data_IF_629521477373
#
_entry.id   IF_629521477373
#
_cell.length_a   1.000
_cell.length_b   1.000
_cell.length_c   1.000
_cell.angle_alpha   90.00
_cell.angle_beta   90.00
_cell.angle_gamma   90.00
#
_symmetry.space_group_name_H-M   'P 1'
#
loop_
_entity.id
_entity.type
_entity.pdbx_description
1 polymer ?
#
# COMPACT_ATOMS: atom_id res chain seq x y z
N UNK A 1 -1.62 24.50 15.03
CA UNK A 1 -1.23 25.47 16.32
C UNK A 1 -0.84 24.34 17.36
N UNK A 2 0.14 25.17 17.65
CA UNK A 2 1.56 24.17 18.59
C UNK A 2 1.27 24.70 19.94
N UNK A 3 -0.06 24.42 20.89
CA UNK A 3 0.03 24.40 22.13
C UNK A 3 -0.97 22.93 22.47
N UNK A 4 0.08 22.43 23.25
CA UNK A 4 -0.04 21.33 24.06
C UNK A 4 -1.11 21.38 25.14
N UNK A 5 -2.07 20.40 24.95
CA UNK A 5 -3.74 20.26 25.53
C UNK A 5 -3.93 20.62 26.87
N UNK A 6 -2.80 19.95 27.80
CA UNK A 6 -2.71 20.71 29.31
C UNK A 6 -1.96 21.48 29.08
N UNK A 7 -1.73 22.99 28.83
CA UNK A 7 -0.64 24.24 28.57
C UNK A 7 -1.58 24.65 29.40
N UNK A 8 -1.87 25.18 30.60
CA UNK A 8 -1.93 26.29 31.95
C UNK A 8 -2.23 27.91 30.74
N UNK A 9 -1.42 28.23 30.03
CA UNK A 9 -1.28 29.25 29.61
C UNK A 9 -1.65 28.87 28.05
N UNK A 10 -2.31 29.10 27.40
CA UNK A 10 -2.31 29.63 26.04
C UNK A 10 -2.02 30.28 25.47
N UNK A 11 -1.55 30.99 24.32
CA UNK A 11 -1.44 32.51 23.73
C UNK A 11 -1.90 33.35 24.36
N UNK A 12 -3.50 33.13 23.62
CA UNK A 12 -4.55 34.23 24.53
C UNK A 12 -4.09 34.47 25.52
N UNK A 13 -4.18 33.57 26.55
CA UNK A 13 -4.47 33.68 28.19
C UNK A 13 -2.98 34.68 28.50
N UNK A 14 -1.93 34.30 27.47
CA UNK A 14 -0.64 35.21 27.66
C UNK A 14 -0.77 36.55 27.34
N UNK A 15 -1.72 36.98 26.35
CA UNK A 15 -2.31 38.21 26.29
C UNK A 15 -2.80 38.70 27.22
N UNK A 16 -3.97 38.24 27.31
CA UNK A 16 -4.91 38.59 28.33
C UNK A 16 -4.02 39.17 30.00
N UNK A 17 -3.03 38.15 30.13
CA UNK A 17 -2.16 38.10 31.77
C UNK A 17 -1.66 39.44 31.50
N UNK A 18 -0.98 39.65 30.24
CA UNK A 18 -0.13 40.74 30.04
C UNK A 18 -1.07 42.08 30.16
N UNK A 19 -2.22 42.40 29.46
CA UNK A 19 -3.02 42.98 29.70
C UNK A 19 -4.00 43.35 30.88
N UNK A 20 -4.36 42.81 31.62
CA UNK A 20 -4.60 42.82 33.08
C UNK A 20 -3.49 43.60 33.71
N UNK A 21 -2.13 43.55 33.79
CA UNK A 21 -1.31 43.69 34.44
C UNK A 21 -0.94 45.08 34.12
N UNK A 22 -0.94 45.49 32.52
CA UNK A 22 -0.60 46.95 31.69
C UNK A 22 -1.78 48.09 32.22
N UNK A 23 -3.00 47.30 32.71
CA UNK A 23 -4.79 48.02 33.02
C UNK A 23 -4.20 48.35 34.88
N UNK A 24 -3.17 48.17 35.42
CA UNK A 24 -2.60 48.50 36.85
C UNK A 24 -3.55 47.57 37.69
N UNK A 25 -3.67 46.18 37.23
CA UNK A 25 -3.83 45.04 38.42
C UNK A 25 -2.74 44.36 39.16
N UNK A 26 -3.03 44.52 39.91
CA UNK A 26 -1.23 43.67 40.88
C UNK A 26 -1.31 42.47 39.89
N UNK A 27 0.23 41.77 39.96
CA UNK A 27 0.83 40.96 39.31
C UNK A 27 -0.10 39.73 40.11
N UNK A 28 -0.06 39.58 42.26
CA UNK A 28 -0.06 38.33 42.79
C UNK A 28 -2.00 38.30 42.17
N UNK A 29 -2.93 39.23 42.33
CA UNK A 29 -3.94 38.91 42.25
C UNK A 29 -4.40 38.45 40.25
N UNK A 30 -3.49 38.76 39.66
CA UNK A 30 -3.40 38.00 38.11
C UNK A 30 -3.19 36.96 38.25
N UNK A 31 -2.14 36.16 39.06
CA UNK A 31 -1.37 35.13 39.14
C UNK A 31 -2.28 34.31 40.05
N UNK A 32 -3.23 34.50 40.86
CA UNK A 32 -4.08 33.75 41.54
C UNK A 32 -5.67 33.54 40.82
N UNK A 33 -5.74 34.47 39.94
CA UNK A 33 -6.88 34.24 38.95
C UNK A 33 -6.64 33.12 37.73
N UNK A 34 -5.64 33.39 36.92
CA UNK A 34 -5.10 32.95 36.33
C UNK A 34 -4.81 31.36 37.09
N UNK A 35 -4.52 30.84 38.04
CA UNK A 35 -3.55 29.98 38.70
C UNK A 35 -2.43 29.30 38.17
N UNK A 36 -1.76 31.26 38.25
CA UNK A 36 -0.03 30.61 37.71
C UNK A 36 0.50 31.16 39.25
N UNK A 37 1.88 30.99 39.37
CA UNK A 37 2.98 31.81 40.14
C UNK A 37 2.97 33.30 39.22
N UNK A 38 3.49 34.34 40.74
CA UNK A 38 3.65 35.26 40.24
C UNK A 38 4.83 35.79 39.66
N UNK A 39 6.10 34.90 39.64
CA UNK A 39 7.73 34.69 38.92
C UNK A 39 6.61 34.51 37.56
N UNK A 40 5.96 33.73 36.85
CA UNK A 40 5.33 33.45 35.60
C UNK A 40 4.54 34.97 34.81
N UNK A 41 4.02 35.68 35.71
CA UNK A 41 3.30 36.95 35.08
C UNK A 41 4.39 37.70 34.99
N UNK A 42 5.36 37.99 36.11
CA UNK A 42 6.31 38.50 35.59
C UNK A 42 7.45 38.49 34.39
N UNK A 43 7.62 36.89 34.51
CA UNK A 43 7.95 36.73 33.03
C UNK A 43 7.79 37.26 31.89
N UNK A 44 6.64 36.83 31.58
CA UNK A 44 5.59 37.18 30.30
C UNK A 44 5.56 38.34 29.99
N UNK A 45 5.04 39.36 31.28
CA UNK A 45 5.56 41.00 31.36
C UNK A 45 6.69 41.16 30.40
N UNK A 46 7.61 40.95 31.21
CA UNK A 46 9.14 41.04 30.73
C UNK A 46 9.51 40.91 29.55
N UNK A 47 9.11 39.85 29.44
CA UNK A 47 9.13 38.91 27.85
C UNK A 47 8.29 39.91 26.95
N UNK A 48 6.74 41.02 26.60
CA UNK A 48 5.91 41.79 26.36
C UNK A 48 7.10 42.97 25.76
N UNK A 49 7.48 43.35 27.28
CA UNK A 49 8.29 44.64 27.15
C UNK A 49 9.43 44.62 26.28
N UNK A 50 10.18 43.85 26.42
CA UNK A 50 11.14 43.07 25.28
C UNK A 50 10.93 43.28 24.00
N UNK A 51 9.98 42.44 23.70
CA UNK A 51 9.68 41.77 21.92
C UNK A 51 8.39 41.94 21.71
N UNK A 52 7.27 42.71 22.54
CA UNK A 52 6.23 42.61 22.19
C UNK A 52 5.15 41.59 22.05
N UNK A 53 3.99 41.52 21.19
CA UNK A 53 3.58 39.79 21.00
C UNK A 53 4.17 39.12 20.92
N UNK A 54 5.06 39.60 20.15
CA UNK A 54 6.38 38.00 19.88
C UNK A 54 6.69 37.23 20.92
N UNK A 55 7.24 38.30 21.83
CA UNK A 55 7.37 37.77 23.06
C UNK A 55 6.54 36.46 24.11
N UNK A 56 5.59 36.63 23.54
CA UNK A 56 4.93 35.85 24.35
C UNK A 56 4.50 34.75 23.76
N UNK A 57 4.39 34.14 22.08
CA UNK A 57 4.59 33.12 21.42
C UNK A 57 5.41 32.10 22.39
N UNK A 58 5.34 31.15 22.03
CA UNK A 58 5.71 29.75 22.43
C UNK A 58 6.97 29.59 21.73
N UNK A 59 8.35 30.14 22.66
CA UNK A 59 9.70 29.90 22.34
C UNK A 59 10.15 28.01 22.35
N UNK A 60 10.75 28.00 21.63
CA UNK A 60 11.23 26.26 21.83
C UNK A 60 12.11 26.26 23.18
N UNK A 61 11.40 24.70 23.61
CA UNK A 61 12.35 24.60 24.93
C UNK A 61 13.59 23.84 24.75
N UNK A 62 14.35 23.97 23.05
CA UNK A 62 15.76 23.35 22.62
C UNK A 62 16.48 24.23 23.37
N UNK A 63 17.91 23.52 24.04
CA UNK A 63 19.31 24.56 24.38
C UNK A 63 19.53 25.03 22.40
N UNK A 64 19.91 26.63 22.93
CA UNK A 64 20.25 27.03 21.58
C UNK A 64 21.93 26.48 21.65
N UNK A 65 22.84 26.08 22.10
CA UNK A 65 23.83 25.18 21.87
C UNK A 65 23.99 24.38 22.79
N UNK A 66 24.35 23.26 21.68
CA UNK A 66 24.45 21.47 22.21
C UNK A 66 25.95 22.11 21.73
N UNK A 67 26.61 21.28 23.31
CA UNK A 67 28.49 20.82 22.95
C UNK A 67 28.40 19.67 22.55
N UNK A 68 27.60 19.06 22.65
CA UNK A 68 27.60 17.24 22.53
C UNK A 68 27.32 16.87 21.14
N UNK A 69 27.01 18.52 19.98
CA UNK A 69 26.57 18.28 18.34
C UNK A 69 27.66 17.74 17.83
N UNK A 70 27.65 17.19 16.63
CA UNK A 70 28.32 16.52 15.88
C UNK A 70 28.78 17.56 14.63
N UNK A 71 30.22 18.09 15.03
CA UNK A 71 30.82 18.74 13.75
C UNK A 71 30.13 19.02 12.78
N UNK A 72 30.16 20.21 12.26
CA UNK A 72 29.69 20.66 11.06
C UNK A 72 30.13 19.89 9.93
N UNK A 73 31.73 19.73 9.62
CA UNK A 73 32.50 19.31 8.86
C UNK A 73 32.19 17.66 8.70
N UNK A 74 31.92 16.89 9.98
CA UNK A 74 31.58 15.66 10.34
C UNK A 74 30.01 15.28 9.66
N UNK A 75 29.10 16.61 9.92
CA UNK A 75 27.94 16.38 8.93
C UNK A 75 27.62 16.23 7.58
N UNK A 76 28.51 17.09 7.33
CA UNK A 76 28.87 17.28 6.02
C UNK A 76 29.60 15.52 4.87
N UNK A 77 30.15 15.50 5.82
CA UNK A 77 31.06 14.08 5.36
C UNK A 77 30.17 12.91 5.08
N UNK A 78 28.93 12.56 6.26
CA UNK A 78 27.83 11.89 6.51
C UNK A 78 26.95 11.81 5.08
N UNK A 79 26.90 13.39 4.61
CA UNK A 79 26.06 13.25 3.65
C UNK A 79 26.64 13.31 2.63
N UNK A 80 27.84 13.42 2.50
CA UNK A 80 28.74 13.59 1.35
C UNK A 80 28.62 11.61 0.91
N UNK A 81 29.37 10.62 1.79
CA UNK A 81 29.13 9.61 1.53
C UNK A 81 27.59 8.97 1.58
N UNK A 82 26.52 9.10 2.25
CA UNK A 82 25.09 8.67 2.00
C UNK A 82 25.08 8.89 0.60
N UNK A 83 25.13 10.29 0.20
CA UNK A 83 25.52 10.21 -1.74
C UNK A 83 25.90 9.18 -2.49
N UNK A 84 27.31 8.88 -2.12
CA UNK A 84 27.88 7.96 -2.67
C UNK A 84 27.22 6.10 -2.37
N UNK A 85 25.71 6.53 -1.65
CA UNK A 85 25.24 5.14 -1.45
C UNK A 85 25.58 4.37 -0.22
N UNK A 86 26.79 5.12 0.37
CA UNK A 86 26.94 4.15 1.71
C UNK A 86 26.32 3.90 2.62
N UNK A 87 26.27 2.32 2.93
CA UNK A 87 25.49 1.82 4.44
C UNK A 87 25.51 2.69 5.28
N UNK A 88 24.42 3.03 6.64
CA UNK A 88 24.74 3.79 7.80
C UNK A 88 26.19 3.27 8.62
N UNK A 89 26.19 2.03 8.65
CA UNK A 89 27.05 0.90 9.15
C UNK A 89 28.60 1.43 8.87
N UNK A 90 29.01 1.42 7.40
CA UNK A 90 29.62 1.77 6.48
C UNK A 90 30.33 3.52 7.11
N UNK A 91 29.40 4.03 6.70
CA UNK A 91 29.83 5.76 7.17
C UNK A 91 29.86 5.69 8.92
N UNK A 92 29.40 5.22 9.33
CA UNK A 92 29.60 5.22 10.97
C UNK A 92 31.07 4.72 11.05
N UNK A 93 31.55 3.39 10.61
CA UNK A 93 32.97 2.76 11.10
C UNK A 93 33.94 3.77 10.04
N UNK A 94 33.83 4.43 9.05
CA UNK A 94 34.82 5.76 8.54
C UNK A 94 34.70 6.55 9.33
N UNK A 95 34.30 7.19 10.01
CA UNK A 95 34.00 8.46 9.99
C UNK A 95 33.82 8.14 11.77
N UNK A 96 34.34 7.52 12.68
CA UNK A 96 34.49 6.79 13.60
C UNK A 96 33.29 7.75 15.06
N UNK A 97 31.86 7.50 14.18
CA UNK A 97 30.81 8.08 14.27
C UNK A 97 29.95 6.77 15.54
N UNK A 98 28.82 6.85 15.83
CA UNK A 98 27.65 5.91 15.99
C UNK A 98 26.81 5.90 15.37
N UNK A 99 26.35 4.56 14.84
CA UNK A 99 25.37 4.56 14.03
C UNK A 99 24.10 5.13 14.02
N UNK A 100 23.49 5.68 15.33
CA UNK A 100 22.20 6.44 15.44
C UNK A 100 22.69 8.10 15.36
N UNK A 101 24.29 8.04 15.60
CA UNK A 101 24.56 10.23 14.55
C UNK A 101 24.36 9.85 13.38
N UNK A 102 24.77 9.19 12.67
CA UNK A 102 24.81 8.71 11.45
C UNK A 102 23.73 8.95 11.03
N UNK A 103 22.55 8.16 11.72
CA UNK A 103 21.12 8.08 11.01
C UNK A 103 20.42 9.25 11.30
N UNK A 104 20.62 9.79 12.57
CA UNK A 104 19.95 11.26 12.76
C UNK A 104 20.32 12.15 11.96
N UNK A 105 21.35 12.32 11.36
CA UNK A 105 22.28 13.68 10.43
C UNK A 105 21.49 12.80 9.42
N UNK A 106 21.45 12.00 8.56
CA UNK A 106 20.86 11.74 7.43
C UNK A 106 19.28 11.54 7.69
N UNK A 107 18.60 11.64 8.53
CA UNK A 107 17.54 12.15 8.49
C UNK A 107 17.21 13.28 8.44
N UNK A 108 18.18 14.22 8.98
CA UNK A 108 17.70 15.70 8.74
C UNK A 108 18.19 16.04 7.36
N UNK A 109 19.10 15.47 6.75
CA UNK A 109 19.42 15.68 5.59
C UNK A 109 18.11 15.33 4.45
N UNK A 110 17.58 14.44 4.82
CA UNK A 110 16.56 13.74 4.01
C UNK A 110 17.08 12.16 3.51
N UNK A 111 17.65 12.08 3.78
CA UNK A 111 18.99 10.65 3.32
C UNK A 111 18.93 9.52 3.67
N UNK A 112 17.56 9.47 5.01
CA UNK A 112 17.38 8.07 5.89
C UNK A 112 17.14 6.84 4.47
N UNK A 113 17.19 6.78 3.71
CA UNK A 113 16.69 5.39 2.91
C UNK A 113 17.88 6.04 1.63
N UNK A 114 18.06 4.92 1.24
CA UNK A 114 18.97 4.91 -0.45
C UNK A 114 18.11 5.14 -1.21
N UNK A 115 16.58 4.67 -1.13
CA UNK A 115 15.91 5.63 -2.33
C UNK A 115 15.27 6.87 -3.10
N UNK A 116 15.61 7.26 -1.20
CA UNK A 116 15.45 8.80 -1.61
C UNK A 116 16.85 9.93 -2.16
N UNK A 117 17.97 9.23 -2.67
CA UNK A 117 18.86 9.64 -3.58
C UNK A 117 18.42 9.48 -4.69
N UNK A 118 17.53 8.61 -5.38
CA UNK A 118 16.72 8.04 -7.03
C UNK A 118 16.22 9.15 -7.08
N UNK A 119 16.11 9.64 -8.05
CA UNK A 119 15.12 10.51 -9.16
C UNK A 119 13.39 10.04 -8.39
N UNK A 120 12.39 10.98 -8.19
CA UNK A 120 11.05 10.41 -7.98
C UNK A 120 11.09 10.40 -9.53
N UNK A 121 10.60 9.20 -10.48
CA UNK A 121 9.98 8.64 -11.11
C UNK A 121 8.42 9.01 -11.24
N UNK A 122 8.15 9.89 -12.01
CA UNK A 122 6.25 9.79 -11.56
C UNK A 122 5.93 8.97 -13.43
N UNK A 123 5.56 8.12 -12.60
CA UNK A 123 4.76 6.92 -14.21
C UNK A 123 3.20 7.79 -14.19
N UNK A 124 3.31 8.38 -15.26
CA UNK A 124 1.49 8.55 -15.43
C UNK A 124 0.57 7.56 -15.07
N UNK A 125 0.08 7.19 -14.55
CA UNK A 125 -1.09 6.06 -14.05
C UNK A 125 -2.21 6.45 -15.06
N UNK A 126 -2.23 4.98 -16.00
CA UNK A 126 -3.40 5.19 -16.90
C UNK A 126 -4.18 4.50 -16.76
N UNK A 127 -5.43 4.81 -16.86
CA UNK A 127 -6.74 4.39 -16.57
C UNK A 127 -7.55 4.40 -17.56
N UNK A 128 -8.09 3.20 -18.04
CA UNK A 128 -9.00 2.98 -19.46
C UNK A 128 -10.37 3.98 -18.71
N UNK A 129 -11.31 4.55 -19.74
CA UNK A 129 -12.35 5.37 -19.72
C UNK A 129 -13.17 4.01 -19.36
N UNK A 130 -13.80 2.91 -19.59
CA UNK A 130 -14.93 1.94 -19.71
C UNK A 130 -14.80 0.69 -19.24
N UNK A 131 -15.47 0.14 -18.38
CA UNK A 131 -15.17 -1.47 -18.20
C UNK A 131 -14.97 -1.99 -19.68
N UNK A 132 -14.27 -2.87 -19.62
CA UNK A 132 -13.94 -4.34 -20.72
C UNK A 132 -12.97 -3.63 -21.46
N UNK A 133 -12.14 -2.41 -22.08
CA UNK A 133 -11.83 -2.02 -22.47
C UNK A 133 -10.31 -2.18 -22.57
N UNK A 134 -9.66 -3.19 -21.36
CA UNK A 134 -8.77 -3.55 -21.37
C UNK A 134 -8.79 -4.49 -20.21
N UNK A 135 -8.51 -5.80 -20.13
CA UNK A 135 -8.16 -6.63 -19.01
C UNK A 135 -6.82 -7.23 -19.10
N UNK A 136 -6.25 -7.05 -17.34
CA UNK A 136 -5.11 -7.49 -17.57
C UNK A 136 -4.92 -9.24 -17.39
N UNK A 137 -4.28 -9.86 -17.50
CA UNK A 137 -3.97 -11.15 -17.48
C UNK A 137 -2.90 -11.44 -16.64
N UNK A 138 -2.51 -12.38 -15.75
CA UNK A 138 -1.45 -12.69 -15.14
C UNK A 138 -1.22 -14.73 -14.46
N UNK A 139 -0.40 -15.10 -13.90
CA UNK A 139 -0.27 -16.15 -13.72
C UNK A 139 0.34 -15.91 -11.96
N UNK A 140 0.16 -16.32 -10.88
CA UNK A 140 0.95 -16.39 -9.70
C UNK A 140 0.79 -18.13 -9.39
N UNK A 141 2.27 -18.51 -9.43
CA UNK A 141 2.80 -20.37 -8.92
C UNK A 141 2.54 -19.93 -7.40
N UNK A 142 1.86 -20.82 -6.90
CA UNK A 142 1.43 -21.09 -5.46
C UNK A 142 2.20 -22.88 -4.83
N UNK A 143 2.58 -22.62 -3.87
CA UNK A 143 2.86 -24.18 -3.37
C UNK A 143 1.41 -24.67 -2.57
N UNK A 144 1.62 -25.84 -3.72
CA UNK A 144 0.53 -26.84 -3.03
C UNK A 144 0.62 -27.17 -1.68
N UNK A 145 -0.59 -27.59 -1.15
CA UNK A 145 -0.94 -27.44 0.54
C UNK A 145 -1.33 -28.99 0.76
N UNK A 146 -0.43 -30.08 0.91
CA UNK A 146 -1.02 -31.55 1.03
C UNK A 146 -0.96 -31.69 2.58
N UNK A 147 -0.48 -30.93 3.74
CA UNK A 147 -0.63 -30.58 4.94
C UNK A 147 -0.36 -29.12 5.66
N UNK A 148 -0.46 -29.35 6.98
CA UNK A 148 -0.36 -27.94 7.82
C UNK A 148 1.42 -28.11 7.46
N UNK A 149 1.62 -26.80 7.00
CA UNK A 149 2.92 -26.38 6.61
C UNK A 149 4.00 -26.28 7.94
N UNK A 150 5.24 -26.11 8.05
CA UNK A 150 6.15 -26.00 9.00
C UNK A 150 6.01 -24.23 9.89
N UNK A 151 5.27 -23.09 9.17
CA UNK A 151 5.16 -22.12 9.27
C UNK A 151 4.15 -21.76 10.31
N UNK A 152 3.37 -23.15 10.66
CA UNK A 152 2.36 -23.23 11.53
C UNK A 152 2.84 -23.69 12.66
N UNK A 153 3.46 -25.16 12.36
CA UNK A 153 3.51 -26.21 12.94
C UNK A 153 4.98 -26.15 13.68
N UNK A 154 5.61 -25.09 13.79
CA UNK A 154 7.30 -24.42 13.85
C UNK A 154 8.11 -26.30 13.62
N UNK A 155 7.81 -26.45 13.25
CA UNK A 155 8.47 -28.04 12.81
C UNK A 155 9.15 -27.57 11.27
N UNK A 156 10.45 -27.53 11.39
CA UNK A 156 10.84 -27.44 9.72
C UNK A 156 11.51 -29.00 9.36
N UNK A 157 11.61 -30.03 10.02
CA UNK A 157 12.28 -31.96 10.14
C UNK A 157 11.21 -32.40 8.87
N UNK A 158 9.70 -31.99 8.70
CA UNK A 158 9.00 -32.71 7.88
C UNK A 158 8.96 -32.15 6.47
N UNK A 159 10.28 -31.56 5.60
CA UNK A 159 10.22 -31.91 4.13
C UNK A 159 9.26 -32.94 3.51
N UNK A 160 8.34 -31.74 2.63
CA UNK A 160 7.30 -33.18 1.60
C UNK A 160 7.78 -32.90 0.28
N UNK A 161 8.26 -34.17 0.30
CA UNK A 161 9.04 -34.28 -1.06
C UNK A 161 7.16 -34.41 -1.86
N UNK A 162 7.51 -33.81 -3.00
CA UNK A 162 6.45 -34.05 -4.45
C UNK A 162 5.28 -33.09 -4.28
N UNK A 163 5.10 -32.18 -3.15
CA UNK A 163 3.83 -31.18 -2.69
C UNK A 163 3.39 -30.69 -4.26
N UNK A 164 4.69 -30.13 -5.30
CA UNK A 164 4.40 -29.39 -6.03
C UNK A 164 3.82 -27.79 -6.41
N UNK A 165 3.19 -27.48 -7.40
CA UNK A 165 2.47 -26.43 -7.73
C UNK A 165 1.62 -26.50 -7.89
N UNK A 166 0.55 -25.16 -7.52
CA UNK A 166 -0.68 -25.02 -8.21
C UNK A 166 -0.59 -23.48 -9.02
N UNK A 167 -1.47 -23.16 -9.67
CA UNK A 167 -1.33 -21.45 -10.51
C UNK A 167 -2.53 -21.18 -10.55
N UNK A 168 -2.50 -19.94 -9.56
CA UNK A 168 -4.03 -19.05 -9.71
C UNK A 168 -3.68 -18.40 -11.10
N UNK A 169 -4.68 -18.32 -12.26
CA UNK A 169 -4.29 -17.56 -12.95
C UNK A 169 -5.59 -16.24 -12.98
N UNK A 170 -4.97 -14.75 -13.23
CA UNK A 170 -6.04 -13.76 -12.95
C UNK A 170 -6.59 -13.25 -13.80
N UNK A 171 -7.73 -12.25 -14.41
CA UNK A 171 -8.26 -11.59 -14.73
C UNK A 171 -8.68 -10.03 -13.72
N UNK A 172 -8.37 -9.04 -14.37
CA UNK A 172 -8.99 -7.94 -13.75
C UNK A 172 -9.07 -6.83 -15.03
N UNK A 173 -10.15 -5.93 -14.86
CA UNK A 173 -10.21 -5.05 -15.72
C UNK A 173 -9.92 -3.89 -15.53
N UNK A 174 -9.33 -3.14 -16.49
CA UNK A 174 -8.55 -1.90 -16.12
C UNK A 174 -9.10 -0.87 -15.56
N UNK A 175 -10.57 -0.52 -15.65
CA UNK A 175 -11.43 0.59 -15.39
C UNK A 175 -11.85 -0.13 -14.07
N UNK A 176 -12.61 -1.12 -13.72
CA UNK A 176 -13.66 -1.05 -12.59
C UNK A 176 -13.09 -1.84 -11.63
N UNK A 177 -11.64 -2.57 -12.05
CA UNK A 177 -11.11 -3.44 -10.93
C UNK A 177 -11.81 -4.85 -10.85
N UNK A 178 -12.56 -5.19 -11.29
CA UNK A 178 -13.48 -5.80 -11.04
C UNK A 178 -12.33 -6.88 -11.47
N UNK A 179 -12.31 -8.23 -10.21
CA UNK A 179 -10.93 -9.54 -11.26
C UNK A 179 -12.02 -11.07 -11.01
N UNK A 180 -11.56 -11.87 -11.85
CA UNK A 180 -11.56 -13.22 -12.30
C UNK A 180 -10.35 -14.23 -11.97
N UNK A 181 -10.63 -14.78 -11.04
CA UNK A 181 -9.70 -16.02 -11.05
C UNK A 181 -9.83 -17.27 -10.49
N UNK A 182 -9.03 -17.88 -11.42
CA UNK A 182 -8.96 -19.49 -11.02
C UNK A 182 -7.84 -20.45 -10.79
N UNK A 183 -8.19 -21.35 -10.04
CA UNK A 183 -6.82 -22.11 -9.70
C UNK A 183 -6.54 -23.64 -10.24
N UNK A 184 -5.46 -23.40 -11.55
CA UNK A 184 -5.82 -24.38 -12.14
C UNK A 184 -3.72 -25.73 -12.24
N UNK A 185 -4.06 -26.58 -12.62
CA UNK A 185 -2.81 -27.22 -12.37
C UNK A 185 -1.32 -26.95 -12.93
N UNK A 186 -1.93 -26.27 -13.74
CA UNK A 186 -0.37 -25.64 -14.88
C UNK A 186 -0.75 -24.61 -15.31
N UNK A 187 0.60 -23.83 -15.62
CA UNK A 187 0.56 -22.79 -16.99
C UNK A 187 0.46 -22.77 -18.27
N UNK A 188 0.29 -24.06 -18.80
CA UNK A 188 0.25 -24.57 -20.03
C UNK A 188 -0.60 -23.23 -21.12
N UNK A 189 -0.58 -23.38 -22.21
CA UNK A 189 -1.01 -22.56 -22.92
C UNK A 189 -2.58 -23.17 -23.64
N UNK A 190 -2.98 -24.15 -23.23
CA UNK A 190 -4.43 -24.73 -23.37
C UNK A 190 -5.16 -24.08 -21.57
N UNK A 191 -4.39 -23.73 -21.13
CA UNK A 191 -5.31 -23.54 -19.75
C UNK A 191 -5.41 -22.19 -19.71
N UNK A 192 -4.43 -21.49 -20.23
CA UNK A 192 -4.49 -20.06 -20.73
C UNK A 192 -5.45 -19.48 -21.69
N UNK A 193 -5.44 -20.40 -22.24
CA UNK A 193 -6.73 -20.21 -23.65
C UNK A 193 -8.17 -20.31 -22.84
N UNK A 194 -8.15 -21.61 -21.73
CA UNK A 194 -9.45 -22.02 -21.11
C UNK A 194 -10.07 -20.87 -19.79
N UNK A 195 -8.72 -20.59 -19.77
CA UNK A 195 -9.16 -19.48 -18.51
C UNK A 195 -9.46 -18.28 -18.87
N UNK A 196 -8.92 -17.94 -20.32
CA UNK A 196 -9.42 -16.50 -20.95
C UNK A 196 -10.61 -16.71 -21.46
N UNK A 197 -10.99 -18.00 -21.71
CA UNK A 197 -12.85 -18.05 -22.49
C UNK A 197 -13.10 -17.94 -21.65
N UNK A 198 -13.05 -18.71 -20.41
CA UNK A 198 -14.28 -18.19 -19.06
C UNK A 198 -14.07 -16.97 -18.12
N UNK A 199 -13.21 -16.48 -18.10
CA UNK A 199 -12.78 -14.72 -17.90
C UNK A 199 -14.01 -14.41 -18.35
N UNK A 200 -13.75 -14.43 -20.31
CA UNK A 200 -14.45 -13.58 -21.05
C UNK A 200 -16.07 -13.48 -20.82
N UNK A 201 -16.43 -14.72 -20.59
CA UNK A 201 -17.72 -15.21 -19.85
C UNK A 201 -17.98 -14.85 -18.75
N UNK A 202 -16.97 -14.68 -17.71
CA UNK A 202 -17.85 -14.07 -17.12
C UNK A 202 -17.88 -12.37 -16.75
N UNK A 203 -17.29 -12.03 -17.58
CA UNK A 203 -17.70 -10.51 -17.97
C UNK A 203 -18.74 -10.09 -18.87
N UNK A 204 -18.93 -10.78 -19.89
CA UNK A 204 -20.20 -11.25 -20.22
C UNK A 204 -21.92 -11.17 -19.28
N UNK A 205 -21.55 -12.25 -18.38
CA UNK A 205 -22.64 -12.27 -17.79
C UNK A 205 -22.49 -10.90 -16.84
N UNK A 206 -21.29 -10.26 -16.78
CA UNK A 206 -21.40 -8.65 -15.71
C UNK A 206 -22.10 -7.71 -16.92
N UNK A 207 -22.44 -8.16 -17.85
CA UNK A 207 -22.98 -6.97 -19.41
C UNK A 207 -21.25 -5.96 -19.64
N UNK A 208 -20.63 -6.77 -19.53
CA UNK A 208 -18.98 -6.25 -19.91
C UNK A 208 -18.70 -6.76 -21.33
N UNK A 209 -18.28 -6.06 -22.60
CA UNK A 209 -17.66 -7.02 -23.12
C UNK A 209 -16.21 -6.60 -23.47
N UNK A 210 -15.52 -7.56 -23.15
CA UNK A 210 -13.94 -7.33 -23.10
C UNK A 210 -13.73 -7.08 -24.69
N UNK A 211 -12.93 -5.95 -24.81
CA UNK A 211 -12.00 -5.44 -26.51
C UNK A 211 -10.45 -6.02 -26.10
N UNK A 212 -9.90 -5.53 -25.24
CA UNK A 212 -8.44 -5.58 -25.19
C UNK A 212 -7.64 -6.73 -24.03
N UNK A 213 -6.58 -7.32 -24.34
CA UNK A 213 -6.57 -8.21 -22.97
C UNK A 213 -4.56 -7.78 -22.70
N UNK A 214 -3.92 -7.63 -22.02
CA UNK A 214 -2.81 -7.66 -21.84
C UNK A 214 -1.95 -8.07 -21.20
N UNK A 215 -1.34 -8.73 -21.21
CA UNK A 215 -0.32 -9.90 -20.25
C UNK A 215 1.34 -9.55 -20.38
N UNK A 216 1.78 -10.16 -19.73
CA UNK A 216 3.25 -10.59 -19.76
C UNK A 216 3.83 -11.45 -20.86
N UNK A 217 4.90 -11.09 -20.79
CA UNK A 217 5.76 -12.35 -21.68
C UNK A 217 5.58 -13.76 -21.27
N UNK A 218 4.76 -14.03 -20.65
CA UNK A 218 4.77 -15.64 -19.81
C UNK A 218 4.44 -16.58 -20.87
N UNK A 219 5.02 -17.53 -21.00
CA UNK A 219 5.34 -19.31 -21.67
C UNK A 219 3.60 -19.61 -22.55
N UNK A 220 2.50 -19.89 -21.62
CA UNK A 220 1.23 -19.46 -21.82
C UNK A 220 0.59 -18.62 -22.74
N UNK A 221 1.24 -16.97 -23.12
CA UNK A 221 0.44 -15.89 -23.42
C UNK A 221 1.37 -16.08 -25.02
N UNK A 222 2.60 -16.46 -25.00
CA UNK A 222 3.36 -16.89 -26.55
C UNK A 222 2.86 -17.52 -27.25
N UNK A 223 2.56 -18.76 -26.88
CA UNK A 223 2.41 -19.55 -27.36
C UNK A 223 0.64 -19.40 -28.26
N UNK A 224 1.06 -19.57 -29.53
CA UNK A 224 0.13 -19.76 -31.01
C UNK A 224 -1.11 -19.71 -30.91
N UNK A 225 -1.80 -20.76 -29.96
CA UNK A 225 -2.81 -21.46 -29.58
C UNK A 225 -3.60 -20.51 -28.95
N UNK A 226 -2.94 -19.38 -27.89
CA UNK A 226 -3.47 -18.39 -26.69
C UNK A 226 -3.89 -16.99 -28.13
N UNK A 227 -3.01 -16.83 -28.94
CA UNK A 227 -3.26 -15.89 -29.74
C UNK A 227 -3.98 -16.22 -30.85
N UNK A 228 -4.07 -17.72 -31.21
CA UNK A 228 -5.36 -18.10 -31.88
C UNK A 228 -7.01 -17.76 -31.07
N UNK A 229 -6.70 -17.96 -29.82
CA UNK A 229 -8.29 -17.65 -28.86
C UNK A 229 -8.64 -16.28 -28.78
N UNK A 230 -7.63 -15.37 -29.12
CA UNK A 230 -7.57 -14.03 -28.63
C UNK A 230 -8.45 -13.68 -29.98
N UNK A 231 -7.73 -14.25 -31.13
CA UNK A 231 -8.63 -14.27 -32.58
C UNK A 231 -10.07 -14.56 -32.28
N UNK A 232 -10.46 -15.75 -32.14
CA UNK A 232 -11.41 -16.29 -32.11
C UNK A 232 -12.70 -15.23 -31.35
N UNK A 233 -12.06 -14.85 -30.21
CA UNK A 233 -12.85 -14.09 -29.55
C UNK A 233 -13.02 -12.64 -30.03
N UNK A 234 -12.22 -11.96 -30.88
CA UNK A 234 -12.60 -10.44 -31.16
C UNK A 234 -11.71 -9.93 -30.42
N UNK A 235 -10.63 -10.16 -30.00
CA UNK A 235 -9.62 -9.64 -29.01
C UNK A 235 -8.82 -9.51 -29.36
N UNK A 236 -7.83 -8.04 -29.15
CA UNK A 236 -6.95 -7.56 -29.33
C UNK A 236 -5.36 -7.77 -28.21
N UNK A 237 -4.57 -8.65 -28.56
CA UNK A 237 -3.99 -9.22 -27.67
C UNK A 237 -2.55 -8.14 -27.61
N UNK A 238 -2.10 -7.69 -26.40
CA UNK A 238 -0.62 -6.82 -26.32
C UNK A 238 -0.20 -7.19 -25.19
N UNK A 239 1.27 -7.24 -25.23
CA UNK A 239 2.17 -7.68 -24.30
C UNK A 239 2.83 -6.80 -23.99
N UNK A 240 3.75 -6.70 -22.85
CA UNK A 240 4.39 -5.80 -21.79
C UNK A 240 5.64 -5.91 -22.73
N UNK A 241 6.19 -4.67 -23.11
CA UNK A 241 7.32 -4.42 -23.06
C UNK A 241 8.47 -5.13 -21.94
N UNK A 242 9.86 -5.93 -22.46
CA UNK A 242 10.54 -6.21 -22.14
C UNK A 242 11.09 -5.11 -20.87
N UNK A 243 11.35 -5.86 -19.67
CA UNK A 243 11.89 -4.50 -18.41
C UNK A 243 10.77 -3.12 -17.86
N UNK A 244 9.84 -3.74 -18.51
CA UNK A 244 8.20 -2.52 -17.95
C UNK A 244 7.68 -2.65 -17.78
N UNK A 245 8.14 -4.19 -16.10
CA UNK A 245 6.34 -4.94 -15.50
C UNK A 245 5.11 -4.23 -15.60
N UNK A 246 5.87 -2.76 -14.77
CA UNK A 246 4.42 -1.60 -14.48
C UNK A 246 3.43 -2.19 -15.34
N UNK A 247 3.44 -2.11 -16.18
CA UNK A 247 2.33 -1.99 -17.33
C UNK A 247 1.27 -3.04 -17.01
N UNK A 248 1.66 -4.08 -16.07
CA UNK A 248 0.70 -5.26 -15.77
C UNK A 248 0.55 -4.69 -14.21
N UNK A 249 0.49 -4.10 -13.44
CA UNK A 249 0.80 -3.49 -12.09
C UNK A 249 -0.60 -3.32 -11.28
N UNK A 250 -1.76 -3.71 -12.36
CA UNK A 250 -2.86 -3.68 -11.37
C UNK A 250 -3.21 -5.53 -11.71
N UNK A 251 -2.61 -6.54 -12.33
CA UNK A 251 -2.66 -7.76 -11.92
C UNK A 251 -1.83 -7.91 -10.88
N UNK A 252 -0.63 -7.40 -10.75
CA UNK A 252 0.17 -7.59 -10.12
C UNK A 252 -0.17 -7.25 -8.24
N UNK A 253 -0.57 -6.00 -8.26
CA UNK A 253 -1.47 -5.34 -7.12
C UNK A 253 -2.69 -6.36 -6.32
N UNK A 254 -3.65 -6.65 -7.68
CA UNK A 254 -4.60 -7.83 -7.20
C UNK A 254 -4.09 -9.15 -6.42
N UNK A 255 -3.17 -9.77 -6.86
CA UNK A 255 -2.22 -11.06 -7.03
C UNK A 255 -1.78 -10.87 -5.01
N UNK A 256 -1.30 -9.31 -5.46
CA UNK A 256 -0.54 -9.32 -4.00
C UNK A 256 -1.86 -9.12 -2.86
N UNK A 257 -3.17 -8.39 -3.02
CA UNK A 257 -4.43 -8.58 -2.44
C UNK A 257 -4.53 -10.05 -1.64
N UNK A 258 -5.03 -10.59 -3.26
CA UNK A 258 -5.26 -12.26 -3.11
C UNK A 258 -4.07 -13.37 -2.02
N UNK A 259 -2.96 -12.83 -2.45
CA UNK A 259 -2.01 -13.34 -1.50
C UNK A 259 -2.19 -13.36 -0.07
N UNK A 260 -2.16 -11.98 0.56
CA UNK A 260 -2.40 -11.57 1.99
C UNK A 260 -3.48 -11.82 2.40
N UNK A 261 -5.09 -11.98 1.23
CA UNK A 261 -6.52 -11.83 2.35
C UNK A 261 -6.73 -12.66 1.73
N UNK A 262 -6.38 -13.77 1.17
CA UNK A 262 -7.24 -14.98 0.76
C UNK A 262 -6.09 -16.12 0.78
N UNK A 263 -5.08 -16.36 0.11
CA UNK A 263 -3.79 -17.87 0.02
C UNK A 263 -3.08 -18.12 1.01
N UNK A 264 -2.89 -16.80 2.05
CA UNK A 264 -2.01 -17.34 2.99
C UNK A 264 -2.46 -16.47 4.34
N UNK A 265 -3.94 -15.66 4.36
CA UNK A 265 -4.83 -15.40 5.48
C UNK A 265 -5.03 -16.51 6.28
N UNK A 266 -4.73 -17.27 6.35
CA UNK A 266 -4.98 -18.32 7.64
C UNK A 266 -4.25 -19.65 7.14
N UNK A 267 -4.00 -20.06 7.86
CA UNK A 267 -3.79 -22.00 7.59
C UNK A 267 -4.61 -22.73 7.04
N UNK A 268 -4.53 -23.08 5.95
CA UNK A 268 -5.17 -24.16 5.02
C UNK A 268 -4.52 -25.67 5.31
N UNK A 269 -5.71 -26.38 5.72
CA UNK A 269 -4.99 -28.30 5.95
C UNK A 269 -4.52 -28.61 4.57
N UNK A 270 -5.17 -28.30 3.65
CA UNK A 270 -4.98 -28.63 2.31
C UNK A 270 -5.23 -28.06 1.33
N UNK A 271 -4.54 -27.64 -0.24
CA UNK A 271 -5.18 -27.04 -1.19
C UNK A 271 -6.51 -26.80 -1.50
N UNK A 272 -7.13 -27.93 -1.70
CA UNK A 272 -8.73 -27.70 -2.12
C UNK A 272 -9.29 -27.17 -0.69
N UNK A 273 -9.19 -27.15 0.20
CA UNK A 273 -9.79 -26.35 1.48
C UNK A 273 -9.44 -24.57 1.25
N UNK A 274 -7.87 -24.43 0.68
CA UNK A 274 -7.22 -22.79 -0.13
C UNK A 274 -8.49 -22.46 -1.15
N UNK A 275 -8.26 -23.63 -2.42
CA UNK A 275 -9.32 -23.40 -3.64
C UNK A 275 -11.04 -22.92 -2.79
N UNK A 276 -11.47 -23.79 -1.98
CA UNK A 276 -12.95 -23.89 -2.00
C UNK A 276 -13.04 -22.35 -1.08
N UNK A 277 -12.08 -21.74 -0.52
CA UNK A 277 -12.06 -20.56 0.06
C UNK A 277 -12.53 -19.49 -1.00
N UNK A 278 -11.60 -19.83 -1.93
CA UNK A 278 -11.76 -18.61 -3.33
C UNK A 278 -12.83 -17.69 -3.49
N UNK A 279 -13.96 -18.59 -4.05
CA UNK A 279 -15.14 -17.47 -4.42
C UNK A 279 -15.68 -16.84 -3.42
N UNK A 280 -15.71 -17.45 -2.36
CA UNK A 280 -16.12 -16.72 -1.05
C UNK A 280 -15.43 -15.05 -1.05
N UNK A 281 -14.21 -15.15 -0.86
CA UNK A 281 -13.02 -14.05 -0.94
C UNK A 281 -13.09 -13.06 -2.22
N UNK A 282 -13.04 -13.60 -3.73
CA UNK A 282 -13.47 -13.34 -4.79
C UNK A 282 -14.58 -12.35 -4.69
N UNK A 283 -16.41 -13.27 -4.31
CA UNK A 283 -16.61 -12.30 -3.80
C UNK A 283 -16.48 -11.00 -3.43
N UNK A 284 -16.52 -10.88 -1.98
CA UNK A 284 -16.02 -10.37 -0.90
C UNK A 284 -15.01 -8.88 -1.82
N UNK A 285 -14.32 -9.60 -2.39
CA UNK A 285 -13.26 -8.41 -3.39
C UNK A 285 -13.89 -7.42 -3.94
N UNK A 286 -14.97 -8.11 -5.28
CA UNK A 286 -15.48 -7.62 -5.99
C UNK A 286 -16.54 -6.42 -5.56
N UNK A 287 -17.06 -6.98 -4.37
CA UNK A 287 -18.95 -6.57 -4.18
C UNK A 287 -18.74 -5.27 -3.10
N UNK A 288 -17.75 -5.86 -1.94
CA UNK A 288 -17.59 -5.00 -0.59
C UNK A 288 -16.41 -4.83 -0.14
N UNK A 289 -15.35 -5.25 -1.06
CA UNK A 289 -14.26 -4.57 -0.23
C UNK A 289 -13.96 -2.96 -0.81
N UNK A 290 -13.81 -2.23 0.13
CA UNK A 290 -13.56 -0.72 -0.42
C UNK A 290 -12.30 -0.65 -1.18
N UNK A 291 -11.99 0.06 -2.36
CA UNK A 291 -10.53 -0.04 -2.99
C UNK A 291 -10.34 1.67 -2.97
N UNK A 292 -8.91 1.88 -3.12
CA UNK A 292 -8.64 3.24 -2.72
C UNK A 292 -8.53 3.58 -4.13
N UNK A 293 -8.61 3.22 -5.29
CA UNK A 293 -8.64 4.58 -6.48
C UNK A 293 -9.55 4.36 -6.92
N UNK A 294 -11.12 3.78 -6.38
CA UNK A 294 -11.99 3.94 -6.37
C UNK A 294 -12.79 5.10 -5.53
N UNK A 295 -12.23 5.64 -4.76
CA UNK A 295 -12.94 6.70 -3.29
C UNK A 295 -13.25 5.56 -2.65
N UNK A 296 -12.84 4.85 -1.78
CA UNK A 296 -13.34 3.58 -0.85
C UNK A 296 -14.39 2.81 -1.56
N UNK A 297 -14.89 2.91 -2.71
CA UNK A 297 -15.96 2.11 -3.12
C UNK A 297 -15.50 0.45 -3.46
N UNK A 298 -16.57 -0.36 -3.89
CA UNK A 298 -15.86 -1.71 -4.13
C UNK A 298 -16.06 -1.75 -5.91
N UNK A 299 -15.57 -2.69 -6.68
CA UNK A 299 -14.96 -2.72 -7.84
C UNK A 299 -16.52 -2.59 -8.52
N UNK A 300 -17.06 -3.19 -8.06
CA UNK A 300 -18.52 -3.72 -8.75
C UNK A 300 -19.49 -2.55 -9.09
N UNK A 301 -18.89 -1.45 -8.20
CA UNK A 301 -19.62 0.01 -8.15
C UNK A 301 -19.60 0.83 -9.60
N UNK A 302 -18.53 0.18 -10.29
CA UNK A 302 -18.22 0.87 -11.81
C UNK A 302 -18.72 0.15 -12.49
N UNK A 303 -19.75 -0.57 -12.56
CA UNK A 303 -20.59 -1.49 -14.02
C UNK A 303 -22.15 -1.10 -13.44
N UNK A 304 -22.84 -0.66 -14.48
CA UNK A 304 -23.98 -0.55 -14.54
C UNK A 304 -24.74 -1.83 -14.72
N UNK A 305 -24.83 -2.17 -13.16
CA UNK A 305 -25.83 -3.97 -12.87
C UNK A 305 -27.03 -3.15 -12.72
N UNK A 306 -27.96 -3.64 -12.77
CA UNK A 306 -29.08 -3.69 -12.50
C UNK A 306 -29.24 -4.70 -11.95
N UNK A 307 -30.12 -4.52 -10.82
CA UNK A 307 -30.43 -5.04 -9.47
C UNK A 307 -31.01 -6.56 -9.38
N UNK A 308 -31.37 -6.69 -10.89
CA UNK A 308 -31.96 -8.23 -11.01
C UNK A 308 -30.93 -9.19 -11.67
N UNK A 309 -29.86 -8.46 -12.32
CA UNK A 309 -28.43 -8.89 -12.42
C UNK A 309 -27.67 -9.38 -11.56
N UNK A 310 -27.90 -9.41 -10.12
CA UNK A 310 -27.25 -9.51 -8.40
C UNK A 310 -27.92 -10.91 -8.60
N UNK A 311 -29.20 -11.26 -8.25
CA UNK A 311 -29.79 -12.11 -7.79
C UNK A 311 -29.02 -13.22 -8.96
N UNK A 312 -28.99 -13.38 -10.33
CA UNK A 312 -28.41 -14.16 -10.98
C UNK A 312 -27.39 -15.10 -10.99
N UNK A 313 -26.05 -13.58 -10.84
CA UNK A 313 -24.45 -14.07 -10.45
C UNK A 313 -24.27 -14.97 -9.69
N UNK A 314 -25.41 -14.94 -8.43
CA UNK A 314 -24.64 -15.29 -7.16
C UNK A 314 -25.60 -16.93 -7.69
N UNK A 315 -26.41 -17.60 -8.55
CA UNK A 315 -26.81 -18.68 -8.92
C UNK A 315 -26.13 -19.96 -9.93
N UNK A 316 -25.04 -18.63 -10.29
CA UNK A 316 -24.32 -19.52 -11.33
C UNK A 316 -23.10 -19.88 -11.21
N UNK A 317 -22.37 -19.87 -9.82
CA UNK A 317 -21.14 -20.02 -9.34
C UNK A 317 -20.97 -21.26 -8.74
N UNK A 318 -22.02 -22.13 -8.28
CA UNK A 318 -21.86 -23.44 -8.37
C UNK A 318 -21.37 -24.13 -9.43
N UNK A 319 -21.92 -24.50 -10.30
CA UNK A 319 -22.05 -25.74 -11.47
C UNK A 319 -20.73 -25.77 -12.29
N UNK A 320 -19.62 -25.05 -12.11
CA UNK A 320 -18.61 -25.96 -12.80
C UNK A 320 -17.57 -26.23 -12.06
N UNK A 321 -17.93 -26.82 -10.84
CA UNK A 321 -17.21 -27.76 -10.11
C UNK A 321 -17.60 -29.07 -10.09
N UNK A 322 -18.71 -29.48 -10.85
CA UNK A 322 -19.55 -31.11 -10.63
C UNK A 322 -18.97 -32.12 -12.34
N UNK A 323 -18.26 -31.97 -13.22
CA UNK A 323 -17.85 -32.55 -14.07
C UNK A 323 -16.51 -33.05 -14.25
N UNK A 324 -16.39 -33.96 -13.57
CA UNK A 324 -15.37 -34.72 -13.81
C UNK A 324 -15.47 -35.84 -12.82
N UNK A 325 -16.30 -37.05 -12.30
CA UNK A 325 -16.28 -38.43 -12.20
C UNK A 325 -16.04 -39.05 -13.31
N UNK A 326 -15.37 -40.05 -13.62
CA UNK A 326 -14.91 -40.75 -14.58
C UNK A 326 -13.56 -41.32 -14.78
#
# INVERSE_FOLDING_TARGET
>A
MDVHQNARLTPRCRELLVARVLAGRCRRAVARELGVSEKTVQKRVGWFQREGIAGLRASSSRPQRSPAATAEALQLAVVALRRQRLTLAAIASQLGLSRSSVARICRQAGLSRLSQLDPVVHYPRYERAQPGELLHLDVKKLGRITRVGHRITGDRRGQIDGAGWEYVHVAIDDCSRVAYCQVLPDEEGVRGCAFLCAAVAYYAGLGVMIREVLTDNGVCYRAKNFAATCAELGLKHRRTRPYTPRTNGKAERFIHSALREWAYARAYGTSAHRIGALPRWLHGYNWHRPHASLAGQPPTSRLSLDRNNLLRLHSQIPQFMAGNRG
#
